data_IF_719986292054
#
_entry.id   IF_719986292054
#
_cell.length_a   1.000
_cell.length_b   1.000
_cell.length_c   1.000
_cell.angle_alpha   90.00
_cell.angle_beta   90.00
_cell.angle_gamma   90.00
#
_symmetry.space_group_name_H-M   'P 1'
#
loop_
_entity.id
_entity.type
_entity.pdbx_description
1 polymer ?
#
# COMPACT_ATOMS: atom_id res chain seq x y z
N UNK A 1 -11.11 5.71 -57.40
CA UNK A 1 -12.17 5.62 -56.56
C UNK A 1 -11.50 6.32 -54.95
N UNK A 2 -11.47 7.60 -55.60
CA UNK A 2 -10.60 7.91 -54.11
C UNK A 2 -12.00 8.67 -52.85
N UNK A 3 -12.26 7.91 -51.60
CA UNK A 3 -12.76 8.43 -50.57
C UNK A 3 -12.35 9.89 -50.08
N UNK A 4 -13.08 10.71 -50.30
CA UNK A 4 -13.07 12.17 -49.52
C UNK A 4 -13.68 12.18 -48.20
N UNK A 5 -12.22 12.59 -47.47
CA UNK A 5 -12.33 13.04 -46.08
C UNK A 5 -12.93 14.24 -45.63
N UNK A 6 -13.96 14.50 -44.73
CA UNK A 6 -14.76 15.26 -44.24
C UNK A 6 -14.03 16.36 -43.33
N UNK A 7 -13.35 17.41 -43.09
CA UNK A 7 -12.82 18.60 -41.80
C UNK A 7 -14.11 18.37 -41.86
N UNK A 8 -14.77 18.98 -40.52
CA UNK A 8 -15.84 19.41 -39.17
C UNK A 8 -15.07 20.38 -38.71
N UNK A 9 -15.61 21.35 -38.41
CA UNK A 9 -15.34 22.69 -38.11
C UNK A 9 -15.90 22.74 -37.12
N UNK A 10 -15.16 23.19 -35.68
CA UNK A 10 -16.13 24.35 -34.69
C UNK A 10 -15.28 24.82 -33.65
N UNK A 11 -15.35 25.76 -33.59
CA UNK A 11 -15.45 26.89 -33.21
C UNK A 11 -14.23 27.82 -32.00
N UNK A 12 -13.83 29.02 -32.26
CA UNK A 12 -13.28 29.49 -31.53
C UNK A 12 -13.58 29.92 -29.81
N UNK A 13 -13.00 29.66 -28.92
CA UNK A 13 -12.67 30.41 -27.47
C UNK A 13 -11.75 31.13 -27.32
N UNK A 14 -11.49 32.77 -27.52
CA UNK A 14 -10.39 33.42 -27.01
C UNK A 14 -9.93 33.15 -25.53
N UNK A 15 -8.77 33.15 -25.30
CA UNK A 15 -8.01 33.14 -24.14
C UNK A 15 -7.50 34.76 -24.04
N UNK A 16 -7.77 35.47 -23.16
CA UNK A 16 -7.73 37.00 -22.86
C UNK A 16 -6.81 36.88 -21.61
N UNK A 17 -5.47 37.55 -22.41
CA UNK A 17 -4.02 37.40 -22.35
C UNK A 17 -4.01 38.59 -21.41
N UNK A 18 -4.38 38.53 -19.73
CA UNK A 18 -4.27 39.69 -18.93
C UNK A 18 -2.60 39.37 -18.30
N UNK A 19 -2.18 40.55 -19.02
CA UNK A 19 -0.55 41.34 -18.55
C UNK A 19 -1.26 42.00 -17.66
N UNK A 20 -0.13 41.75 -16.35
CA UNK A 20 -0.41 42.22 -15.02
C UNK A 20 0.90 43.19 -14.91
N UNK A 21 1.40 44.23 -14.94
CA UNK A 21 2.31 44.99 -14.98
C UNK A 21 2.71 45.53 -13.47
N UNK A 22 3.70 44.86 -12.54
CA UNK A 22 3.98 45.02 -11.37
C UNK A 22 5.46 45.88 -11.74
N UNK A 23 5.15 47.33 -11.02
CA UNK A 23 5.40 48.05 -10.72
C UNK A 23 5.54 47.82 -8.98
N UNK A 24 6.35 47.91 -8.17
CA UNK A 24 6.74 48.09 -7.05
C UNK A 24 6.33 49.69 -6.26
N UNK A 25 6.47 49.53 -4.65
CA UNK A 25 6.70 50.65 -4.12
C UNK A 25 6.54 50.10 -2.57
N UNK A 26 7.46 49.95 -1.60
CA UNK A 26 7.80 50.59 -0.50
C UNK A 26 6.91 49.88 0.83
N UNK A 27 7.37 49.32 1.62
CA UNK A 27 6.84 48.83 2.91
C UNK A 27 6.38 49.68 3.87
N UNK A 28 5.16 49.44 4.65
CA UNK A 28 4.44 49.71 5.75
C UNK A 28 3.99 49.18 6.43
N UNK A 29 3.82 49.16 8.19
CA UNK A 29 3.22 47.84 8.71
C UNK A 29 1.69 48.07 8.48
N UNK A 30 0.85 46.94 8.01
CA UNK A 30 -0.32 46.82 8.02
C UNK A 30 -0.87 46.26 9.48
N UNK A 31 -1.86 47.18 9.71
CA UNK A 31 -3.09 46.99 11.22
C UNK A 31 -4.06 45.64 10.57
N UNK A 32 -3.79 44.74 12.10
CA UNK A 32 -4.62 43.43 11.93
C UNK A 32 -5.98 44.43 11.94
N UNK A 33 -6.79 44.16 10.57
CA UNK A 33 -7.95 43.66 10.72
C UNK A 33 -8.56 42.50 10.71
N UNK A 34 -9.95 42.68 11.16
CA UNK A 34 -10.67 41.49 11.76
C UNK A 34 -11.53 40.64 10.73
N UNK A 35 -10.95 39.09 10.69
CA UNK A 35 -11.55 38.24 9.45
C UNK A 35 -13.09 38.40 9.73
N UNK A 36 -13.76 38.69 8.24
CA UNK A 36 -15.41 38.30 8.38
C UNK A 36 -15.72 36.89 8.58
N UNK A 37 -16.64 36.36 9.02
CA UNK A 37 -17.19 35.79 9.39
C UNK A 37 -18.11 35.16 8.13
N UNK A 38 -17.63 34.19 7.65
CA UNK A 38 -18.86 33.03 6.77
C UNK A 38 -19.30 32.69 7.21
N UNK A 39 -20.89 33.14 6.80
CA UNK A 39 -22.36 32.81 6.90
C UNK A 39 -22.66 32.19 5.90
N UNK A 40 -22.73 30.90 5.79
CA UNK A 40 -23.21 29.87 4.84
C UNK A 40 -24.16 29.43 5.25
N UNK A 41 -25.10 30.37 4.84
CA UNK A 41 -26.90 29.73 4.22
C UNK A 41 -26.80 28.46 3.34
N UNK A 42 -27.42 27.38 3.76
CA UNK A 42 -27.26 26.21 3.05
C UNK A 42 -29.06 26.33 2.71
N UNK A 43 -29.36 26.79 1.54
CA UNK A 43 -30.52 26.73 0.61
C UNK A 43 -30.28 25.26 -0.26
N UNK A 44 -31.31 24.46 0.28
CA UNK A 44 -31.93 23.44 -0.38
C UNK A 44 -32.44 23.43 -1.61
N UNK A 45 -32.70 22.61 -2.57
CA UNK A 45 -32.90 22.51 -3.86
C UNK A 45 -34.31 21.75 -3.91
N UNK A 46 -35.69 22.15 -4.24
CA UNK A 46 -36.58 21.35 -3.98
C UNK A 46 -36.65 19.82 -4.80
N UNK A 47 -36.94 18.86 -3.65
CA UNK A 47 -37.45 17.92 -4.32
C UNK A 47 -38.08 17.60 -6.11
N UNK A 48 -37.39 17.33 -6.60
CA UNK A 48 -38.56 16.83 -8.07
C UNK A 48 -39.41 15.33 -7.82
N UNK A 49 -40.23 15.64 -7.20
CA UNK A 49 -40.96 13.78 -7.27
C UNK A 49 -41.43 13.02 -8.39
N UNK A 50 -40.82 12.11 -8.80
CA UNK A 50 -40.79 11.03 -9.90
C UNK A 50 -42.16 9.82 -9.49
N UNK A 51 -43.08 9.56 -9.90
CA UNK A 51 -44.11 9.18 -9.44
C UNK A 51 -43.47 7.55 -10.47
N UNK A 52 -43.07 6.57 -9.26
CA UNK A 52 -43.28 5.25 -9.17
C UNK A 52 -45.10 4.48 -9.31
N UNK A 53 -45.03 4.07 -10.03
CA UNK A 53 -46.01 2.98 -10.15
C UNK A 53 -45.69 1.45 -9.50
N UNK A 54 -46.13 1.25 -8.21
CA UNK A 54 -46.20 0.11 -7.97
C UNK A 54 -46.46 -0.87 -8.61
N UNK A 55 -45.72 -1.83 -8.83
CA UNK A 55 -46.37 -3.34 -9.55
C UNK A 55 -45.68 -4.25 -8.05
N UNK A 56 -46.56 -5.28 -7.53
CA UNK A 56 -46.63 -5.85 -6.45
C UNK A 56 -46.14 -6.89 -6.51
N UNK A 57 -45.07 -8.00 -6.38
CA UNK A 57 -44.67 -9.07 -6.06
C UNK A 57 -44.28 -9.05 -5.04
N UNK A 58 -44.95 -9.72 -4.61
CA UNK A 58 -44.68 -10.23 -2.48
C UNK A 58 -43.88 -11.46 -2.62
N UNK A 59 -42.49 -11.12 -2.31
CA UNK A 59 -41.39 -12.58 -1.46
C UNK A 59 -40.94 -12.28 -0.46
N UNK A 60 -42.28 -13.16 0.48
CA UNK A 60 -41.41 -13.30 1.71
C UNK A 60 -40.37 -14.32 1.74
N UNK A 61 -39.64 -13.51 2.14
CA UNK A 61 -38.27 -13.84 3.02
C UNK A 61 -38.20 -14.42 4.26
N UNK A 62 -38.31 -15.26 5.16
CA UNK A 62 -38.66 -15.81 6.19
C UNK A 62 -36.83 -15.74 6.48
N UNK A 63 -36.51 -15.05 7.47
CA UNK A 63 -34.85 -15.17 8.53
C UNK A 63 -35.18 -16.35 8.75
N UNK A 64 -33.85 -17.43 8.43
CA UNK A 64 -33.45 -18.40 9.07
C UNK A 64 -31.75 -18.09 9.53
N UNK A 65 -31.72 -17.81 10.95
CA UNK A 65 -30.70 -17.48 11.94
C UNK A 65 -29.39 -18.69 11.18
N UNK A 66 -28.89 -18.41 10.97
CA UNK A 66 -27.26 -19.28 10.46
C UNK A 66 -26.48 -19.21 11.80
N UNK A 67 -26.38 -21.02 12.20
CA UNK A 67 -25.29 -20.85 13.42
C UNK A 67 -24.37 -20.43 13.35
N UNK A 68 -23.28 -20.73 14.08
CA UNK A 68 -21.87 -20.79 13.95
C UNK A 68 -21.50 -22.32 14.73
N UNK A 69 -20.24 -22.64 13.15
CA UNK A 69 -19.07 -23.56 13.64
C UNK A 69 -18.71 -24.18 12.09
N UNK A 70 -17.84 -23.93 12.48
CA UNK A 70 -16.73 -24.31 11.17
C UNK A 70 -15.92 -25.71 11.92
N UNK A 71 -16.52 -26.69 11.78
CA UNK A 71 -16.02 -28.26 12.06
C UNK A 71 -15.64 -28.98 10.58
N UNK A 72 -14.33 -29.10 10.35
CA UNK A 72 -13.65 -29.38 9.34
C UNK A 72 -14.31 -30.94 9.62
N UNK A 73 -14.94 -31.61 8.41
CA UNK A 73 -15.09 -32.71 8.11
C UNK A 73 -14.08 -33.45 7.33
N UNK A 74 -13.47 -34.76 8.12
CA UNK A 74 -12.27 -35.87 7.16
C UNK A 74 -12.78 -36.14 5.98
N UNK A 75 -12.41 -35.30 4.85
CA UNK A 75 -12.63 -35.94 3.19
C UNK A 75 -12.61 -37.23 3.28
N UNK A 76 -13.10 -38.29 3.10
CA UNK A 76 -12.56 -39.92 2.66
C UNK A 76 -12.72 -39.65 1.15
N UNK A 77 -10.92 -39.51 0.54
CA UNK A 77 -11.14 -40.03 -0.78
C UNK A 77 -12.13 -41.17 -0.91
N UNK A 78 -12.35 -40.91 -2.45
CA UNK A 78 -12.39 -41.83 -3.08
C UNK A 78 -11.47 -42.58 -4.38
N UNK A 79 -11.24 -43.70 -4.30
CA UNK A 79 -10.11 -43.79 -5.51
C UNK A 79 -10.83 -44.10 -7.14
N UNK A 80 -10.51 -43.49 -8.08
CA UNK A 80 -10.95 -44.03 -8.88
C UNK A 80 -9.41 -43.58 -10.22
N UNK A 81 -8.91 -44.72 -9.93
CA UNK A 81 -7.44 -44.99 -10.59
C UNK A 81 -8.05 -44.82 -12.41
N UNK A 82 -7.50 -44.12 -13.18
CA UNK A 82 -6.86 -44.46 -14.74
C UNK A 82 -5.57 -44.64 -15.22
N UNK A 83 -5.48 -45.30 -15.48
CA UNK A 83 -4.04 -45.64 -16.14
C UNK A 83 -3.58 -44.53 -17.08
N UNK A 84 -2.36 -43.70 -16.38
CA UNK A 84 -1.30 -43.33 -17.37
C UNK A 84 0.04 -44.32 -17.96
N UNK A 85 0.06 -44.23 -18.94
CA UNK A 85 1.43 -45.05 -19.21
C UNK A 85 2.53 -44.37 -19.17
N UNK A 86 3.32 -44.80 -18.41
CA UNK A 86 4.84 -44.06 -17.77
C UNK A 86 5.37 -44.69 -18.85
N UNK A 87 6.09 -43.67 -19.34
CA UNK A 87 7.44 -43.65 -20.62
C UNK A 87 8.58 -43.80 -19.62
N UNK A 88 9.40 -45.52 -19.49
CA UNK A 88 10.39 -45.47 -19.11
C UNK A 88 11.57 -45.59 -19.57
N UNK A 89 12.10 -44.17 -19.23
CA UNK A 89 14.03 -43.97 -19.75
C UNK A 89 14.62 -44.58 -18.41
N UNK A 90 15.62 -45.33 -19.21
CA UNK A 90 16.73 -46.11 -18.09
C UNK A 90 17.53 -45.04 -17.67
N UNK A 91 17.50 -44.50 -16.12
CA UNK A 91 18.60 -44.25 -15.62
C UNK A 91 20.33 -44.67 -15.55
N UNK A 92 21.11 -43.72 -16.24
CA UNK A 92 22.43 -44.26 -16.66
C UNK A 92 23.37 -43.22 -15.37
N UNK A 93 23.27 -43.21 -14.43
CA UNK A 93 24.11 -42.98 -13.40
C UNK A 93 24.60 -43.50 -12.67
N UNK A 94 26.59 -44.36 -12.18
CA UNK A 94 27.03 -44.93 -11.54
C UNK A 94 26.85 -43.88 -9.84
N UNK A 95 26.83 -44.98 -9.19
CA UNK A 95 26.31 -44.23 -7.76
C UNK A 95 28.13 -43.65 -7.10
N UNK A 96 27.92 -42.66 -6.63
CA UNK A 96 29.27 -42.30 -6.10
C UNK A 96 29.42 -42.60 -4.87
N UNK A 97 30.50 -43.16 -4.98
CA UNK A 97 31.35 -43.31 -2.94
C UNK A 97 30.41 -43.05 -1.60
N UNK A 98 30.06 -43.62 -0.77
CA UNK A 98 29.42 -43.03 0.13
C UNK A 98 31.08 -42.44 1.15
N UNK A 99 30.98 -41.80 1.89
CA UNK A 99 32.13 -41.49 2.22
C UNK A 99 32.01 -42.17 3.60
N UNK A 100 33.29 -43.05 4.19
CA UNK A 100 33.40 -43.56 5.45
C UNK A 100 33.64 -42.52 6.67
N UNK A 101 32.78 -42.76 7.42
CA UNK A 101 33.09 -42.07 8.92
C UNK A 101 34.76 -42.24 9.60
N UNK A 102 35.70 -41.64 9.74
CA UNK A 102 36.85 -41.61 10.04
C UNK A 102 36.20 -41.30 11.86
N UNK A 103 36.75 -41.87 12.79
CA UNK A 103 36.41 -41.53 13.96
C UNK A 103 37.07 -40.19 14.55
N UNK A 104 36.61 -38.77 14.38
CA UNK A 104 37.68 -38.02 14.86
C UNK A 104 37.59 -37.70 16.59
N UNK A 105 38.99 -38.09 16.92
CA UNK A 105 39.41 -37.53 18.68
C UNK A 105 39.20 -36.63 18.70
N UNK A 106 38.37 -35.66 19.80
CA UNK A 106 38.09 -34.77 20.22
C UNK A 106 39.50 -33.98 20.90
N UNK A 107 39.13 -33.01 20.24
CA UNK A 107 41.01 -31.77 20.42
C UNK A 107 40.46 -31.04 21.77
N UNK A 108 40.90 -31.02 23.29
CA UNK A 108 40.43 -30.28 24.35
C UNK A 108 40.13 -28.75 23.80
N UNK A 109 39.36 -28.87 24.11
CA UNK A 109 38.61 -27.33 24.06
C UNK A 109 38.68 -26.42 24.74
N UNK A 110 39.84 -25.32 24.57
CA UNK A 110 40.75 -24.55 24.91
C UNK A 110 39.61 -23.60 26.33
N UNK A 111 39.63 -23.63 27.39
CA UNK A 111 38.80 -23.18 28.63
C UNK A 111 38.81 -21.63 28.79
N UNK A 112 38.14 -20.30 27.79
CA UNK A 112 38.12 -19.18 27.80
C UNK A 112 38.34 -18.18 29.20
N UNK A 113 39.07 -17.98 29.20
CA UNK A 113 39.47 -17.00 30.33
C UNK A 113 38.17 -15.83 30.36
N UNK A 114 37.59 -15.83 31.77
CA UNK A 114 35.86 -14.49 31.89
C UNK A 114 37.22 -13.07 31.36
N UNK A 115 36.37 -12.94 30.35
CA UNK A 115 36.05 -11.28 30.00
C UNK A 115 35.25 -10.54 31.06
N UNK A 116 36.26 -9.65 31.19
CA UNK A 116 35.47 -8.76 32.28
C UNK A 116 34.42 -8.03 31.68
N UNK A 117 33.21 -7.81 32.15
CA UNK A 117 31.70 -7.01 31.78
C UNK A 117 32.03 -5.72 31.99
N UNK A 118 31.97 -4.81 30.82
CA UNK A 118 32.03 -3.84 31.04
C UNK A 118 30.89 -3.22 31.60
N UNK A 119 30.92 -2.13 33.06
CA UNK A 119 30.01 -1.34 33.42
C UNK A 119 29.07 -0.87 32.69
N UNK A 120 27.49 -1.17 33.01
CA UNK A 120 26.22 -1.06 32.33
C UNK A 120 26.11 0.91 31.70
N UNK A 121 26.61 0.94 30.61
CA UNK A 121 26.23 1.92 29.83
C UNK A 121 24.55 2.82 30.47
N UNK A 122 24.22 3.62 30.78
CA UNK A 122 23.10 4.17 31.39
C UNK A 122 23.14 4.41 30.04
N UNK A 123 22.20 4.05 28.74
CA UNK A 123 21.41 4.84 27.80
C UNK A 123 20.73 5.80 28.11
N UNK A 124 20.57 7.05 28.01
CA UNK A 124 19.69 7.91 28.09
C UNK A 124 18.16 7.71 27.73
N UNK A 125 16.67 7.68 28.00
CA UNK A 125 16.20 7.60 27.96
C UNK A 125 15.37 8.43 26.91
N UNK A 126 15.29 8.14 25.49
CA UNK A 126 15.12 8.67 24.45
C UNK A 126 13.51 9.38 24.78
N UNK A 127 13.51 11.00 24.92
CA UNK A 127 12.52 11.69 25.06
C UNK A 127 11.39 11.38 23.07
N UNK A 128 10.48 10.43 23.35
CA UNK A 128 9.55 10.48 22.12
C UNK A 128 8.98 11.59 21.79
N UNK A 129 9.16 12.64 20.20
CA UNK A 129 8.23 13.57 20.06
C UNK A 129 7.53 13.07 19.07
N UNK A 130 6.37 13.73 18.93
CA UNK A 130 5.69 13.59 17.51
C UNK A 130 6.20 13.61 16.17
N UNK A 131 6.24 12.54 15.33
CA UNK A 131 6.48 11.94 14.43
C UNK A 131 6.54 13.81 13.37
N UNK A 132 6.02 14.42 13.17
CA UNK A 132 6.35 15.75 12.78
C UNK A 132 6.77 16.65 13.21
N UNK A 133 7.45 16.12 14.46
CA UNK A 133 8.36 17.61 15.37
C UNK A 133 10.02 17.31 15.30
N UNK A 134 10.09 16.18 14.29
CA UNK A 134 11.63 15.89 14.27
C UNK A 134 12.30 16.82 12.73
N UNK A 135 13.43 17.03 13.19
CA UNK A 135 13.65 18.11 11.95
C UNK A 135 14.60 17.19 10.85
N UNK A 136 14.71 17.45 9.98
CA UNK A 136 15.28 16.55 8.40
C UNK A 136 16.76 15.82 8.80
N UNK A 137 17.46 16.64 9.80
CA UNK A 137 18.78 15.59 10.15
C UNK A 137 19.21 15.37 11.48
N UNK A 138 17.51 15.43 12.24
CA UNK A 138 17.05 14.50 13.20
C UNK A 138 17.65 13.31 13.72
N UNK A 139 17.95 12.27 14.41
CA UNK A 139 17.90 11.46 14.80
C UNK A 139 16.71 11.00 14.99
N UNK A 140 15.76 10.27 14.80
CA UNK A 140 14.49 9.93 15.26
C UNK A 140 14.37 8.29 15.92
N UNK A 141 13.97 8.10 16.80
CA UNK A 141 13.96 7.35 17.80
C UNK A 141 12.79 6.35 17.20
N UNK A 142 13.33 4.55 17.28
CA UNK A 142 12.26 3.71 16.38
C UNK A 142 10.67 3.88 16.71
N UNK A 143 10.77 3.58 18.21
CA UNK A 143 9.48 4.33 18.62
C UNK A 143 8.79 5.29 18.59
N UNK A 144 9.61 6.25 17.55
CA UNK A 144 8.28 8.11 17.03
C UNK A 144 7.94 7.24 15.69
N UNK A 145 8.30 6.42 15.48
CA UNK A 145 7.76 6.01 13.46
C UNK A 145 5.92 5.83 13.84
N UNK A 146 5.62 5.91 12.60
CA UNK A 146 4.23 6.26 12.96
C UNK A 146 3.47 4.32 12.52
N UNK A 147 2.69 4.13 13.69
CA UNK A 147 2.28 2.47 13.80
C UNK A 147 0.90 2.71 13.64
N UNK A 148 0.26 1.56 12.76
CA UNK A 148 -1.18 1.68 12.76
C UNK A 148 -1.96 1.32 14.27
N UNK A 149 -3.37 1.68 14.40
CA UNK A 149 -3.95 1.51 16.13
C UNK A 149 -4.33 0.25 16.22
N UNK A 150 -3.90 -0.75 17.17
CA UNK A 150 -3.70 -2.00 17.42
C UNK A 150 -3.01 -2.08 16.73
N UNK A 151 -1.29 -2.04 16.48
CA UNK A 151 -0.76 -3.29 15.95
C UNK A 151 -0.58 -4.29 16.31
N UNK A 152 -0.69 -5.48 15.41
CA UNK A 152 -0.65 -6.23 15.48
C UNK A 152 0.74 -7.61 15.04
N UNK A 153 1.67 -6.83 13.72
CA UNK A 153 2.55 -7.26 13.33
C UNK A 153 2.03 -7.59 11.91
N UNK A 154 1.04 -8.27 11.56
CA UNK A 154 -0.05 -9.07 10.12
C UNK A 154 0.03 -7.64 9.56
N UNK A 155 0.96 -8.44 8.05
CA UNK A 155 0.53 -7.30 6.65
C UNK A 155 0.24 -8.00 6.27
N UNK A 156 -0.19 -7.39 4.64
CA UNK A 156 -0.71 -8.30 3.40
C UNK A 156 0.21 -7.65 2.50
N UNK A 157 0.93 -8.32 1.33
CA UNK A 157 0.74 -7.61 -0.21
C UNK A 157 -0.33 -7.50 -1.05
N UNK A 158 -0.72 -6.11 -0.99
CA UNK A 158 -2.23 -5.73 -2.02
C UNK A 158 -1.92 -6.54 -3.70
N UNK A 159 -3.16 -7.05 -4.07
CA UNK A 159 -2.82 -7.60 -5.76
C UNK A 159 -1.73 -6.83 -6.27
N UNK A 160 -1.38 -7.16 -7.28
CA UNK A 160 -0.12 -6.65 -7.71
C UNK A 160 -0.70 -6.22 -9.08
N UNK A 161 -1.26 -5.51 -9.12
CA UNK A 161 -1.23 -4.30 -9.82
C UNK A 161 -1.46 -2.91 -9.50
N UNK A 162 -1.03 -1.71 -10.30
CA UNK A 162 -1.05 -0.38 -9.88
C UNK A 162 -2.27 0.62 -9.28
N UNK A 163 -3.78 0.39 -9.81
CA UNK A 163 -4.90 0.35 -9.90
C UNK A 163 -5.66 -0.96 -9.92
N UNK A 164 -7.30 -0.56 -9.16
CA UNK A 164 -8.30 -1.35 -9.07
C UNK A 164 -9.49 -0.48 -8.88
N UNK A 165 -10.79 -0.87 -9.34
CA UNK A 165 -11.75 -0.81 -8.99
C UNK A 165 -12.63 0.08 -8.36
N UNK A 166 -12.99 0.65 -7.42
CA UNK A 166 -13.69 0.66 -6.19
C UNK A 166 -14.32 -0.52 -5.25
N UNK A 167 -14.90 -1.48 -6.18
CA UNK A 167 -15.77 -2.58 -5.78
C UNK A 167 -14.64 -3.63 -5.13
N UNK A 168 -13.44 -3.80 -6.00
CA UNK A 168 -12.56 -4.64 -6.04
C UNK A 168 -11.85 -3.94 -4.32
N UNK A 169 -11.60 -2.72 -4.76
CA UNK A 169 -11.17 -2.41 -3.08
C UNK A 169 -11.95 -2.90 -1.82
N UNK A 170 -13.39 -2.31 -2.16
CA UNK A 170 -14.05 -2.62 -1.08
C UNK A 170 -14.27 -3.99 -0.43
N UNK A 171 -14.24 -4.66 -1.53
CA UNK A 171 -14.48 -6.20 -1.09
C UNK A 171 -13.40 -6.59 -0.35
N UNK A 172 -11.75 -6.31 -0.57
CA UNK A 172 -10.67 -6.36 -0.20
C UNK A 172 -10.19 -6.52 0.94
N UNK A 173 -10.62 -5.14 1.15
CA UNK A 173 -10.43 -3.99 2.34
C UNK A 173 -11.08 -4.30 3.40
N UNK A 174 -12.95 -4.90 3.00
CA UNK A 174 -13.65 -5.68 3.70
C UNK A 174 -12.94 -6.92 4.75
N UNK A 175 -12.29 -7.65 3.84
CA UNK A 175 -11.74 -9.18 3.97
C UNK A 175 -10.34 -8.92 4.97
N UNK A 176 -9.76 -7.88 4.51
CA UNK A 176 -8.30 -7.21 5.77
C UNK A 176 -9.02 -6.92 7.31
N UNK A 177 -9.86 -6.11 6.81
CA UNK A 177 -10.75 -6.05 8.26
C UNK A 177 -10.95 -7.28 9.02
N UNK A 178 -11.56 -7.67 8.32
CA UNK A 178 -12.20 -9.09 9.23
C UNK A 178 -11.11 -10.59 9.56
N UNK A 179 -9.68 -10.21 8.74
CA UNK A 179 -8.56 -11.23 9.16
C UNK A 179 -7.96 -10.21 10.43
N UNK A 180 -8.36 -9.03 10.67
CA UNK A 180 -7.41 -8.42 11.43
C UNK A 180 -6.17 -7.43 10.80
N UNK A 181 -5.81 -7.56 9.72
CA UNK A 181 -4.72 -6.83 9.09
C UNK A 181 -4.38 -6.05 9.67
N UNK A 182 -2.98 -5.10 9.33
CA UNK A 182 -2.53 -3.94 10.04
C UNK A 182 -1.79 -3.16 9.17
N UNK A 183 -1.21 -3.77 8.38
CA UNK A 183 -0.30 -3.25 7.27
C UNK A 183 -0.48 -3.84 6.12
N UNK A 184 -0.28 -2.98 4.64
CA UNK A 184 -0.49 -3.55 3.66
C UNK A 184 0.35 -2.55 2.43
N UNK A 185 0.96 -3.26 2.00
CA UNK A 185 1.79 -3.22 0.87
C UNK A 185 1.38 -3.03 -0.31
N UNK A 186 1.13 -1.98 -1.26
CA UNK A 186 0.79 -1.69 -2.65
C UNK A 186 1.65 -1.10 -3.48
N UNK A 187 1.21 -1.38 -4.67
CA UNK A 187 1.87 -1.09 -5.89
C UNK A 187 1.26 0.32 -6.26
N UNK A 188 1.81 1.62 -6.66
CA UNK A 188 1.92 3.03 -6.97
C UNK A 188 2.41 2.91 -8.44
N UNK A 189 1.74 3.58 -9.74
CA UNK A 189 2.63 3.53 -10.65
C UNK A 189 3.86 4.43 -10.73
N UNK A 190 5.33 3.99 -10.63
CA UNK A 190 6.54 5.05 -10.22
C UNK A 190 5.88 6.45 -9.63
N UNK A 191 5.93 7.77 -9.99
CA UNK A 191 5.27 8.62 -9.41
C UNK A 191 3.80 9.20 -9.35
N UNK A 192 3.34 8.14 -10.45
CA UNK A 192 1.53 8.84 -10.51
C UNK A 192 0.80 9.62 -9.24
N UNK A 193 0.34 10.30 -9.05
CA UNK A 193 -0.90 10.79 -8.02
C UNK A 193 -1.83 10.65 -8.55
N UNK A 194 -2.69 9.95 -7.18
CA UNK A 194 -4.01 10.24 -7.60
C UNK A 194 -4.90 9.07 -7.69
N UNK A 195 -4.04 8.15 -8.48
CA UNK A 195 -5.05 6.83 -8.78
C UNK A 195 -5.21 5.93 -7.91
N UNK A 196 -3.99 6.15 -6.93
CA UNK A 196 -4.51 5.01 -5.80
C UNK A 196 -5.06 5.82 -3.90
N UNK A 197 -5.97 7.50 -4.61
CA UNK A 197 -6.77 7.79 -3.56
C UNK A 197 -7.34 7.20 -2.89
N UNK A 198 -8.23 6.46 -3.66
CA UNK A 198 -9.74 5.58 -3.19
C UNK A 198 -9.09 4.80 -2.20
N UNK A 199 -7.77 3.86 -2.61
CA UNK A 199 -7.41 2.58 -1.93
C UNK A 199 -6.80 3.15 -0.52
N UNK A 200 -5.99 4.24 -0.50
CA UNK A 200 -5.21 4.79 0.50
C UNK A 200 -6.27 5.06 1.77
N UNK A 201 -7.25 6.14 1.24
CA UNK A 201 -8.56 6.69 2.42
C UNK A 201 -9.41 5.43 2.80
N UNK A 202 -9.87 4.41 2.05
CA UNK A 202 -10.24 3.07 2.37
C UNK A 202 -9.60 2.18 3.53
N UNK A 203 -7.94 1.98 3.06
CA UNK A 203 -7.02 2.06 4.21
C UNK A 203 -6.98 2.25 5.76
N UNK A 204 -6.41 3.52 5.39
CA UNK A 204 -6.66 4.81 6.86
C UNK A 204 -7.74 4.76 7.36
N UNK A 205 -8.52 4.96 6.45
CA UNK A 205 -10.26 4.82 7.39
C UNK A 205 -10.60 3.53 8.18
N UNK A 206 -9.78 2.59 7.82
CA UNK A 206 -9.66 1.38 8.49
C UNK A 206 -9.11 0.89 9.20
N UNK A 207 -8.41 1.99 9.93
CA UNK A 207 -7.12 1.44 10.98
C UNK A 207 -5.92 0.70 10.33
N UNK A 208 -5.71 0.48 8.53
CA UNK A 208 -5.15 -0.03 8.27
C UNK A 208 -3.64 0.55 7.93
N UNK A 209 -2.85 0.70 7.77
CA UNK A 209 -1.50 1.51 7.47
C UNK A 209 -0.58 1.18 5.76
N UNK A 210 -1.18 1.95 5.04
CA UNK A 210 -0.69 1.69 4.03
C UNK A 210 1.33 1.91 4.08
N UNK A 211 1.88 1.11 3.25
CA UNK A 211 2.96 1.43 2.60
C UNK A 211 2.96 1.33 0.89
N UNK A 212 3.25 2.21 0.89
CA UNK A 212 3.65 2.78 -1.00
C UNK A 212 4.81 2.30 -1.59
N UNK A 213 4.90 1.36 -2.50
CA UNK A 213 5.53 0.69 -3.49
C UNK A 213 5.89 1.31 -4.76
N UNK A 214 6.88 2.04 -4.97
CA UNK A 214 6.61 2.97 -6.61
C UNK A 214 7.25 1.35 -7.40
N UNK A 215 6.27 1.13 -7.96
CA UNK A 215 6.39 0.30 -9.33
C UNK A 215 7.25 0.69 -10.62
N UNK A 216 8.42 0.17 -10.81
CA UNK A 216 9.30 0.19 -11.98
C UNK A 216 9.42 -0.99 -12.64
N UNK A 217 9.67 -1.24 -13.70
CA UNK A 217 10.18 -2.73 -14.79
C UNK A 217 11.60 -2.55 -14.55
N UNK A 218 12.22 -1.95 -13.43
CA UNK A 218 13.53 -1.67 -12.91
C UNK A 218 14.58 -0.51 -12.24
N UNK A 219 15.57 -0.79 -12.04
CA UNK A 219 16.46 -0.01 -10.96
C UNK A 219 16.68 1.29 -11.99
N UNK A 220 15.74 2.09 -12.28
CA UNK A 220 15.89 3.92 -12.76
C UNK A 220 15.55 4.37 -12.16
N UNK A 221 16.25 5.73 -11.86
CA UNK A 221 17.07 6.65 -11.44
C UNK A 221 15.27 7.67 -11.50
N UNK A 222 14.73 8.28 -10.64
CA UNK A 222 13.72 8.58 -10.21
C UNK A 222 13.48 10.53 -11.34
N UNK A 223 12.69 10.88 -11.91
CA UNK A 223 12.60 12.42 -12.70
C UNK A 223 12.29 13.42 -11.58
N UNK A 224 12.31 13.52 -10.17
CA UNK A 224 12.18 14.54 -9.55
C UNK A 224 10.58 14.42 -9.14
N UNK A 225 9.70 13.64 -9.59
CA UNK A 225 7.95 13.98 -9.60
C UNK A 225 8.11 12.63 -7.82
N UNK A 226 9.18 12.82 -7.14
CA UNK A 226 9.18 11.76 -5.85
C UNK A 226 8.16 12.58 -5.09
N UNK A 227 9.14 14.14 -4.92
CA UNK A 227 8.70 14.94 -3.60
C UNK A 227 6.90 15.48 -3.57
N UNK A 228 6.38 15.84 -4.72
CA UNK A 228 5.17 15.97 -4.94
C UNK A 228 4.41 14.79 -4.49
N UNK A 229 4.41 13.27 -5.27
CA UNK A 229 3.84 12.41 -4.81
C UNK A 229 3.55 12.16 -3.48
N UNK A 230 4.86 11.92 -2.40
CA UNK A 230 5.01 11.86 -1.39
C UNK A 230 4.12 12.86 -0.29
N UNK A 231 4.32 14.01 -0.99
CA UNK A 231 3.62 14.91 -0.34
C UNK A 231 1.99 14.83 0.12
N UNK A 232 1.31 14.42 -1.18
CA UNK A 232 0.40 14.16 -1.76
C UNK A 232 -0.04 12.85 -0.79
N UNK A 233 0.56 11.84 -0.74
CA UNK A 233 0.03 10.41 -0.34
C UNK A 233 0.37 10.75 1.42
N UNK A 234 1.41 11.25 1.80
CA UNK A 234 1.64 11.80 3.44
C UNK A 234 0.80 12.23 3.86
N UNK A 235 -0.25 13.11 3.27
CA UNK A 235 -1.40 13.89 3.59
C UNK A 235 -2.84 13.26 3.88
N UNK A 236 -2.62 12.08 2.99
CA UNK A 236 -3.67 10.94 3.13
C UNK A 236 -3.40 9.47 4.35
N UNK A 237 -2.06 9.94 5.25
CA UNK A 237 -1.91 8.93 6.13
C UNK A 237 -0.81 8.02 5.73
N UNK A 238 -0.09 7.90 4.26
CA UNK A 238 0.93 7.13 3.65
C UNK A 238 2.30 7.24 4.35
N UNK A 239 3.00 7.02 5.20
CA UNK A 239 4.22 7.47 5.96
C UNK A 239 5.38 6.10 5.45
N UNK A 240 5.39 5.48 4.86
CA UNK A 240 6.22 4.49 4.19
C UNK A 240 5.98 3.78 2.66
N UNK A 241 7.40 4.62 1.94
CA UNK A 241 7.89 4.51 1.05
C UNK A 241 8.87 3.48 0.89
N UNK A 242 8.42 2.76 -0.23
CA UNK A 242 9.56 1.33 -0.96
C UNK A 242 9.63 2.13 -2.33
N UNK A 243 11.21 2.25 -2.50
CA UNK A 243 11.59 3.11 -4.01
C UNK A 243 11.95 1.85 -4.72
N UNK A 244 12.42 0.45 -4.44
CA UNK A 244 12.55 -0.74 -5.19
C UNK A 244 12.10 -2.16 -4.73
N UNK A 245 12.07 -2.51 -5.20
CA UNK A 245 11.68 -4.28 -5.02
C UNK A 245 13.20 -4.86 -5.20
N UNK A 246 13.26 -5.95 -3.86
CA UNK A 246 14.31 -6.05 -4.07
C UNK A 246 15.84 -6.09 -4.54
N UNK A 247 16.26 -4.74 -4.17
CA UNK A 247 17.09 -3.95 -5.21
C UNK A 247 18.65 -4.88 -5.27
N UNK A 248 18.99 -6.10 -4.15
CA UNK A 248 19.96 -7.24 -4.15
C UNK A 248 19.63 -8.49 -4.91
N UNK A 249 18.73 -8.34 -6.04
CA UNK A 249 18.52 -10.06 -6.69
C UNK A 249 18.84 -9.39 -7.92
N UNK A 250 20.03 -9.82 -8.43
CA UNK A 250 20.26 -10.26 -9.74
C UNK A 250 19.07 -9.88 -10.50
N UNK A 251 18.53 -10.98 -10.77
CA UNK A 251 16.90 -10.91 -11.77
C UNK A 251 16.03 -9.93 -11.74
N UNK A 252 15.71 -9.45 -10.51
CA UNK A 252 15.06 -8.28 -10.52
C UNK A 252 15.70 -6.91 -10.93
N UNK A 253 16.60 -6.84 -10.84
CA UNK A 253 17.57 -5.32 -11.24
C UNK A 253 18.42 -5.65 -12.48
N UNK A 254 18.41 -6.48 -12.75
CA UNK A 254 19.59 -6.84 -14.26
C UNK A 254 20.97 -6.70 -14.10
N UNK A 255 21.56 -6.85 -13.02
CA UNK A 255 22.55 -6.14 -12.64
C UNK A 255 23.98 -7.40 -13.07
#
# INVERSE_FOLDING_TARGET
MPIILRKSCLALLGFSLILVVLTGCTGGPVPLAALPTLQVAAELPPALASSATADTAAATLTAAGIPPTFTPVPATASPTASPTVLNLRAPTETPRPIPTNTPVTPSPTPTETPTETPPPSSTPIAVLKPFNQYGPYELMHMDAYPRPAGDNGWGMHWIPTVVQEPGVVDRFVAEMVRMHIKWVVFLNDGTEIGQNDYLVDKLVANGIMPVMRLFRSGVLPYDGQVGPMVAHYRARGVYYFQLYNEPNVDDENHQ
#
